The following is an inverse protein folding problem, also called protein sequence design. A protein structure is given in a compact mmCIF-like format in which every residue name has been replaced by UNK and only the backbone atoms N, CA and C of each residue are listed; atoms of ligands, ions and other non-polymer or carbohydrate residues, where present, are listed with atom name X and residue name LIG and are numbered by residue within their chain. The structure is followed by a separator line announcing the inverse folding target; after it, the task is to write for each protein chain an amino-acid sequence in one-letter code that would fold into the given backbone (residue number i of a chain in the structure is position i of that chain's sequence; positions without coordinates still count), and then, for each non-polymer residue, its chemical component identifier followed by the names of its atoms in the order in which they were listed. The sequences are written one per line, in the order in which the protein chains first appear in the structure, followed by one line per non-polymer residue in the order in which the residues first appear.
data_IF_640001375443
#
_entry.id   IF_640001375443
#
_cell.length_a   1.000
_cell.length_b   1.000
_cell.length_c   1.000
_cell.angle_alpha   90.00
_cell.angle_beta   90.00
_cell.angle_gamma   90.00
#
_symmetry.space_group_name_H-M   'P 1'
#
loop_
_entity.id
_entity.type
_entity.pdbx_description
1 polymer ?
#
# COMPACT_ATOMS: atom_id res chain seq x y z
N UNK A 1 7.50 -19.39 -14.63
CA UNK A 1 8.09 -18.15 -14.15
C UNK A 1 6.57 -17.56 -13.39
N UNK A 2 6.31 -17.14 -12.22
CA UNK A 2 5.13 -16.70 -12.01
C UNK A 2 4.70 -15.25 -12.79
N UNK A 3 3.30 -15.42 -12.49
CA UNK A 3 3.00 -14.38 -13.38
C UNK A 3 3.20 -12.85 -12.38
N UNK A 4 3.13 -11.98 -12.64
CA UNK A 4 3.91 -10.64 -12.11
C UNK A 4 2.23 -10.29 -11.57
N UNK A 5 1.19 -10.31 -12.15
CA UNK A 5 0.19 -9.72 -11.69
C UNK A 5 -0.08 -10.79 -10.14
N UNK A 6 0.11 -11.57 -10.51
CA UNK A 6 -0.04 -12.66 -8.86
C UNK A 6 0.56 -12.10 -7.63
N UNK A 7 1.53 -11.51 -8.06
CA UNK A 7 2.19 -10.93 -6.67
C UNK A 7 1.43 -9.35 -6.48
N UNK A 8 0.90 -8.27 -7.44
CA UNK A 8 -0.08 -7.37 -7.19
C UNK A 8 -1.31 -8.13 -6.88
N UNK A 9 -1.97 -8.68 -7.43
CA UNK A 9 -3.37 -9.27 -6.79
C UNK A 9 -3.25 -9.89 -5.70
N UNK A 10 -2.51 -10.56 -4.88
CA UNK A 10 -2.15 -11.63 -3.74
C UNK A 10 -1.58 -10.32 -2.73
N UNK A 11 -0.89 -8.92 -2.99
CA UNK A 11 -1.14 -8.21 -2.05
C UNK A 11 -1.67 -7.20 -2.08
N UNK A 12 -2.72 -6.83 -2.73
CA UNK A 12 -3.98 -6.23 -3.03
C UNK A 12 -5.49 -6.78 -2.01
N UNK A 13 -5.21 -8.05 -1.61
CA UNK A 13 -6.21 -9.14 -1.18
C UNK A 13 -6.31 -9.00 0.17
N UNK A 14 -5.35 -8.13 0.49
CA UNK A 14 -4.91 -8.12 2.24
C UNK A 14 -5.51 -6.62 2.49
N UNK A 15 -6.74 -6.55 3.51
CA UNK A 15 -7.52 -5.42 3.68
C UNK A 15 -6.38 -4.32 4.43
N UNK A 16 -5.49 -4.46 5.26
CA UNK A 16 -4.28 -4.21 5.89
C UNK A 16 -3.41 -3.41 4.78
N UNK A 17 -3.03 -4.01 3.87
CA UNK A 17 -2.10 -3.62 2.92
C UNK A 17 -2.92 -2.34 2.28
N UNK A 18 -4.20 -2.71 1.72
CA UNK A 18 -4.87 -1.21 1.09
C UNK A 18 -4.96 -0.62 1.66
N UNK A 19 -4.88 -0.84 3.22
CA UNK A 19 -5.19 0.51 4.05
C UNK A 19 -3.53 1.12 4.10
N UNK A 20 -2.71 0.62 4.09
CA UNK A 20 -1.36 1.00 3.81
C UNK A 20 -1.01 2.12 2.71
N UNK A 21 -1.46 1.34 1.64
CA UNK A 21 -1.34 2.01 0.22
C UNK A 21 -2.68 2.86 0.27
N UNK A 22 -3.30 3.44 1.05
CA UNK A 22 -4.39 4.46 1.23
C UNK A 22 -4.11 5.64 1.80
N UNK A 23 -2.85 4.80 2.67
CA UNK A 23 -2.45 6.03 3.63
C UNK A 23 -1.36 6.55 2.81
N UNK A 24 -0.37 6.23 2.36
CA UNK A 24 0.88 6.46 1.80
C UNK A 24 -0.36 7.51 0.20
N UNK A 25 -0.77 7.05 -0.02
CA UNK A 25 -1.66 7.54 -1.21
C UNK A 25 -1.92 8.94 -0.76
N UNK A 26 -2.48 9.24 0.16
CA UNK A 26 -2.83 10.70 0.77
C UNK A 26 -1.73 11.70 1.47
N UNK A 27 -0.73 10.78 1.72
CA UNK A 27 0.40 11.40 2.82
C UNK A 27 1.46 11.85 1.79
N UNK A 28 1.64 11.20 0.93
CA UNK A 28 2.74 11.24 0.20
C UNK A 28 3.50 10.23 0.39
N UNK A 29 4.37 10.23 0.65
CA UNK A 29 5.28 9.37 1.98
C UNK A 29 4.91 9.24 3.37
N UNK A 30 5.55 8.28 4.04
CA UNK A 30 5.55 7.85 5.40
C UNK A 30 6.80 7.16 5.81
N UNK A 31 7.19 6.70 7.33
CA UNK A 31 8.48 5.87 8.01
C UNK A 31 7.31 5.15 8.43
N UNK A 32 7.74 3.40 8.71
CA UNK A 32 7.26 2.51 9.20
C UNK A 32 6.59 2.76 10.59
N UNK A 33 7.50 3.90 11.39
CA UNK A 33 7.15 4.24 12.44
C UNK A 33 5.39 5.37 12.72
N UNK A 34 5.65 6.16 11.18
CA UNK A 34 4.29 7.02 11.28
C UNK A 34 3.25 6.27 10.55
N UNK A 35 3.61 5.26 10.16
CA UNK A 35 2.72 4.23 9.29
C UNK A 35 2.18 3.65 11.10
N UNK A 36 3.27 3.03 11.74
CA UNK A 36 2.64 2.15 13.27
C UNK A 36 1.89 2.86 13.59
N UNK A 37 1.89 4.31 13.73
CA UNK A 37 0.94 4.94 15.04
C UNK A 37 -0.09 5.47 14.14
N UNK A 38 -0.49 5.56 13.06
CA UNK A 38 -1.60 5.95 12.48
C UNK A 38 -2.67 4.64 11.86
N UNK A 39 -2.23 3.75 11.86
CA UNK A 39 -2.56 2.62 11.05
C UNK A 39 -3.00 1.84 12.54
N UNK A 40 -3.82 0.53 12.72
CA UNK A 40 -4.58 0.05 13.69
C UNK A 40 -3.60 -1.67 13.34
N UNK A 41 -2.35 -1.41 13.56
CA UNK A 41 -1.32 -2.46 13.07
C UNK A 41 -0.47 -2.52 13.82
N UNK A 42 0.30 -3.36 14.17
CA UNK A 42 1.49 -3.81 14.74
C UNK A 42 2.93 -3.31 14.16
N UNK A 43 3.95 -2.71 14.70
CA UNK A 43 5.03 -2.51 13.87
C UNK A 43 5.97 -3.60 12.80
N UNK A 44 5.46 -5.04 13.30
CA UNK A 44 5.48 -6.21 12.43
C UNK A 44 4.98 -6.24 11.21
N UNK A 45 3.55 -5.93 11.28
CA UNK A 45 2.83 -6.04 10.26
C UNK A 45 3.01 -5.03 9.34
N UNK A 46 3.26 -3.61 9.72
CA UNK A 46 3.75 -2.57 9.01
C UNK A 46 4.96 -2.92 8.18
N UNK A 47 6.02 -3.86 8.98
CA UNK A 47 7.07 -4.00 8.53
C UNK A 47 7.46 -5.25 6.50
N UNK A 48 6.23 -6.10 7.29
CA UNK A 48 5.67 -6.95 7.02
C UNK A 48 4.71 -6.89 5.26
N UNK A 49 3.96 -5.51 5.68
CA UNK A 49 3.43 -5.50 4.73
C UNK A 49 4.10 -4.32 3.75
N UNK A 50 4.98 -3.55 4.23
CA UNK A 50 5.75 -2.78 3.32
C UNK A 50 6.74 -3.50 2.55
N UNK A 51 7.21 -5.10 2.66
CA UNK A 51 7.99 -5.85 2.31
C UNK A 51 7.29 -6.42 1.02
N UNK A 52 6.01 -6.98 1.61
CA UNK A 52 5.06 -7.33 0.40
C UNK A 52 4.69 -6.84 -1.04
N UNK A 53 4.57 -5.20 -0.66
CA UNK A 53 4.62 -4.01 -1.14
C UNK A 53 5.34 -4.19 -2.22
N UNK A 54 6.56 -3.85 -1.66
CA UNK A 54 7.92 -3.28 -2.50
C UNK A 54 8.26 -4.48 -3.31
N UNK A 55 7.96 -6.03 -3.23
CA UNK A 55 8.33 -7.44 -3.72
C UNK A 55 7.30 -7.05 -4.95
N UNK A 56 5.93 -6.36 -4.89
CA UNK A 56 5.02 -6.50 -6.02
C UNK A 56 5.36 -5.37 -6.90
N UNK A 57 5.57 -4.47 -6.43
CA UNK A 57 6.57 -3.13 -7.26
C UNK A 57 5.26 -2.01 -6.72
N UNK A 58 4.28 -2.24 -5.78
CA UNK A 58 3.19 -1.25 -5.72
C UNK A 58 3.78 0.37 -4.27
N UNK A 59 5.10 -0.01 -4.20
CA UNK A 59 5.93 1.07 -3.03
C UNK A 59 7.27 0.71 -3.18
N UNK A 60 8.03 1.64 -3.22
CA UNK A 60 9.23 1.60 -2.93
C UNK A 60 9.80 2.94 -1.94
N UNK A 61 11.05 2.82 -1.52
CA UNK A 61 11.21 3.37 -0.38
C UNK A 61 12.44 4.60 -0.77
N UNK A 62 13.07 5.10 0.25
CA UNK A 62 13.95 5.86 -0.16
C UNK A 62 14.94 6.41 1.10
N UNK A 63 16.16 6.44 1.32
CA UNK A 63 16.94 6.52 2.84
C UNK A 63 17.18 7.90 2.63
N UNK A 64 16.83 8.67 3.87
CA UNK A 64 16.99 9.98 4.30
C UNK A 64 17.67 10.40 5.74
N UNK A 65 18.56 10.74 5.79
CA UNK A 65 19.41 10.57 6.45
C UNK A 65 19.60 9.30 7.79
N UNK A 66 19.05 9.34 9.22
CA UNK A 66 18.31 8.39 9.65
C UNK A 66 17.25 7.36 9.37
N UNK A 67 16.46 8.02 8.25
CA UNK A 67 15.34 7.22 7.85
C UNK A 67 14.95 6.40 6.85
N UNK A 68 14.03 6.13 6.64
CA UNK A 68 13.78 5.46 5.31
C UNK A 68 12.28 5.82 5.30
N UNK A 69 11.94 6.27 3.76
CA UNK A 69 10.82 6.54 3.76
C UNK A 69 9.95 6.11 2.56
N UNK A 70 8.68 5.89 2.89
CA UNK A 70 7.94 4.43 1.86
C UNK A 70 7.22 5.73 0.96
N UNK A 71 7.09 5.09 -0.18
CA UNK A 71 6.04 6.20 -1.20
C UNK A 71 5.62 4.88 -1.91
N UNK A 72 4.52 5.58 -2.66
CA UNK A 72 3.64 4.54 -3.65
C UNK A 72 4.38 4.93 -4.94
N UNK A 73 4.71 3.62 -5.73
CA UNK A 73 5.49 3.78 -7.00
C UNK A 73 4.35 4.06 -8.34
N UNK A 74 4.60 4.56 -9.54
CA UNK A 74 3.30 4.71 -10.31
C UNK A 74 2.21 3.87 -10.34
N UNK A 75 2.68 2.04 -9.90
CA UNK A 75 1.71 1.37 -10.33
C UNK A 75 1.28 1.44 -9.13
N UNK A 76 1.41 1.57 -7.98
CA UNK A 76 1.05 1.36 -6.55
C UNK A 76 -0.01 2.65 -6.85
N UNK A 77 0.36 3.62 -7.21
CA UNK A 77 -1.17 4.84 -7.53
C UNK A 77 -1.80 4.57 -8.42
N UNK A 78 -1.57 4.26 -9.80
CA UNK A 78 -2.64 3.54 -9.90
C UNK A 78 -3.57 2.55 -9.90
N UNK A 79 -2.99 2.02 -8.94
CA UNK A 79 -3.50 0.76 -8.74
C UNK A 79 -4.80 1.56 -7.18
N UNK A 80 -4.00 2.51 -6.39
CA UNK A 80 -4.79 3.04 -5.59
C UNK A 80 -6.57 3.50 -6.28
N UNK A 81 -6.12 4.08 -7.42
CA UNK A 81 -6.95 5.07 -7.96
C UNK A 81 -7.78 3.81 -8.57
N UNK A 82 -7.48 3.11 -9.17
CA UNK A 82 -8.61 1.52 -9.53
C UNK A 82 -9.25 1.26 -8.35
N UNK A 83 -8.87 0.47 -7.65
CA UNK A 83 -9.36 0.77 -6.11
C UNK A 83 -10.42 1.42 -5.72
N UNK A 84 -10.58 2.58 -5.73
CA UNK A 84 -10.99 3.75 -5.08
C UNK A 84 -12.36 4.17 -6.31
N UNK A 85 -12.48 3.55 -7.46
CA UNK A 85 -13.32 3.91 -8.93
C UNK A 85 -13.95 2.74 -8.04
N UNK A 86 -13.43 1.05 -7.81
CA UNK A 86 -14.15 -0.37 -7.63
C UNK A 86 -14.86 -0.06 -6.68
N UNK A 87 -14.27 0.99 -5.41
CA UNK A 87 -15.42 1.11 -4.88
C UNK A 87 -16.47 2.01 -4.21
N UNK A 88 -16.03 2.67 -4.82
CA UNK A 88 -17.31 3.94 -5.41
C UNK A 88 -18.31 3.54 -6.64
N UNK A 89 -18.10 2.07 -7.31
CA UNK A 89 -18.90 1.45 -8.01
C UNK A 89 -19.84 0.62 -7.28
N UNK A 90 -19.04 -0.34 -6.41
CA UNK A 90 -19.52 -1.41 -5.53
C UNK A 90 -20.57 -0.04 -4.61
N UNK A 91 -19.97 0.89 -3.94
CA UNK A 91 -21.31 1.54 -3.18
C UNK A 91 -22.17 1.67 -3.45
N UNK A 92 -22.75 2.45 -4.74
CA UNK A 92 -23.90 2.74 -5.75
C UNK A 92 -24.68 1.44 -5.77
N UNK A 93 -24.30 0.44 -6.34
CA UNK A 93 -24.72 -1.03 -6.53
C UNK A 93 -25.74 -1.37 -5.29
N UNK A 94 -25.52 -0.74 -4.30
CA UNK A 94 -26.25 -1.44 -3.07
C UNK A 94 -26.84 -0.67 -2.32
N UNK A 95 -27.15 0.55 -3.07
CA UNK A 95 -28.65 1.59 -2.49
C UNK A 95 -29.83 0.96 -3.04
#
# INVERSE_FOLDING_TARGET
MPDPLNLVFGALADPSRRQVIGYLSERGTATATELTGELPMTRQAVAKHLSTLADAGLVESERRGRETRYRLTQAGADWDDRLDALRRHLARRKA
#
